data_IF_087115327862
#
_entry.id   IF_087115327862
#
_cell.length_a   1.000
_cell.length_b   1.000
_cell.length_c   1.000
_cell.angle_alpha   90.00
_cell.angle_beta   90.00
_cell.angle_gamma   90.00
#
_symmetry.space_group_name_H-M   'P 1'
#
loop_
_entity.id
_entity.type
_entity.pdbx_description
1 polymer ?
#
# COMPACT_ATOMS: atom_id res chain seq x y z
N UNK A 1 2.10 1.02 12.96
CA UNK A 1 3.33 0.64 13.08
C UNK A 1 4.21 1.10 14.04
N UNK A 2 4.34 2.47 13.36
CA UNK A 2 5.45 3.61 13.96
C UNK A 2 5.18 3.30 15.60
N UNK A 3 3.88 3.61 16.03
CA UNK A 3 3.79 3.34 17.26
C UNK A 3 4.72 2.55 18.10
N UNK A 4 5.11 1.40 17.74
CA UNK A 4 5.50 -0.11 17.61
C UNK A 4 7.08 0.36 17.39
N UNK A 5 7.58 1.42 16.54
CA UNK A 5 9.07 1.80 16.58
C UNK A 5 9.35 1.06 15.02
N UNK A 6 8.51 0.93 14.09
CA UNK A 6 8.74 0.11 13.01
C UNK A 6 8.46 1.20 11.92
N UNK A 7 9.23 0.67 10.82
CA UNK A 7 9.10 1.76 9.32
C UNK A 7 8.11 1.12 8.55
N UNK A 8 6.78 1.29 8.26
CA UNK A 8 5.68 1.06 7.05
C UNK A 8 6.42 1.36 5.97
N UNK A 9 6.32 0.38 5.17
CA UNK A 9 6.36 0.14 3.54
C UNK A 9 5.14 -0.18 3.14
N UNK A 10 5.58 0.25 1.90
CA UNK A 10 3.74 -0.40 1.19
C UNK A 10 4.42 -1.36 -0.65
N UNK A 11 4.06 -1.78 -0.72
CA UNK A 11 4.32 -2.84 -2.09
C UNK A 11 3.25 -2.19 -3.23
N UNK A 12 4.04 -1.48 -4.44
CA UNK A 12 3.15 -0.89 -5.13
C UNK A 12 2.97 -1.94 -6.21
N UNK A 13 1.76 -2.04 -6.96
CA UNK A 13 1.57 -2.60 -8.45
C UNK A 13 1.57 -1.59 -9.11
N UNK A 14 2.64 -1.01 -10.37
CA UNK A 14 2.70 -0.20 -10.92
C UNK A 14 1.89 0.22 -12.49
N UNK A 15 1.28 -0.92 -12.95
CA UNK A 15 0.47 -1.17 -13.97
C UNK A 15 -0.79 -0.46 -13.53
N UNK A 16 -1.02 -0.36 -12.18
CA UNK A 16 -2.53 0.68 -12.21
C UNK A 16 -2.44 2.03 -13.06
N UNK A 17 -3.82 2.66 -13.60
CA UNK A 17 -3.65 3.50 -14.00
C UNK A 17 -3.77 4.79 -13.07
N UNK A 18 -2.60 5.69 -12.98
CA UNK A 18 -2.91 6.70 -12.06
C UNK A 18 -1.96 6.50 -11.34
N UNK A 19 -0.99 5.69 -11.24
CA UNK A 19 -0.06 5.24 -10.12
C UNK A 19 1.72 6.64 -10.70
N UNK A 20 1.94 7.27 -10.00
CA UNK A 20 3.14 8.23 -10.31
C UNK A 20 4.11 8.00 -9.63
N UNK A 21 5.16 6.82 -9.92
CA UNK A 21 6.08 7.00 -9.22
C UNK A 21 7.51 7.41 -9.95
N UNK A 22 8.75 7.24 -9.11
CA UNK A 22 10.03 7.28 -10.17
C UNK A 22 10.35 6.08 -11.16
N UNK A 23 10.14 6.37 -12.60
CA UNK A 23 10.15 5.06 -13.11
C UNK A 23 11.67 4.18 -13.12
N UNK A 24 12.67 4.79 -12.81
CA UNK A 24 14.02 3.78 -12.91
C UNK A 24 13.84 3.40 -11.20
N UNK A 25 13.52 3.08 -10.92
CA UNK A 25 13.18 2.78 -9.24
C UNK A 25 11.75 1.48 -8.88
N UNK A 26 11.26 1.59 -10.24
CA UNK A 26 10.62 0.22 -10.63
C UNK A 26 10.81 -0.95 -10.82
N UNK A 27 10.41 -2.43 -9.90
CA UNK A 27 11.34 -4.11 -10.24
C UNK A 27 10.23 -4.89 -11.08
N UNK A 28 10.26 -5.45 -11.56
CA UNK A 28 9.07 -6.77 -11.86
C UNK A 28 7.88 -5.99 -11.92
N UNK A 29 7.44 -4.47 -12.44
CA UNK A 29 6.31 -3.61 -12.29
C UNK A 29 6.01 -3.11 -11.23
N UNK A 30 6.87 -3.34 -10.31
CA UNK A 30 6.30 -3.00 -8.63
C UNK A 30 7.49 -2.40 -7.81
N UNK A 31 7.06 -1.29 -7.09
CA UNK A 31 7.87 -0.19 -6.79
C UNK A 31 7.65 -0.72 -4.86
N UNK A 32 9.03 -0.31 -3.80
CA UNK A 32 8.63 -0.61 -2.27
C UNK A 32 8.59 0.58 -1.93
N UNK A 33 7.72 1.53 -1.38
CA UNK A 33 7.70 2.91 -1.05
C UNK A 33 7.83 2.80 0.57
N UNK A 34 8.83 3.52 1.48
CA UNK A 34 9.09 4.07 2.67
C UNK A 34 7.95 4.92 2.93
N UNK A 35 6.51 4.91 3.33
CA UNK A 35 5.75 6.01 4.19
C UNK A 35 6.43 6.02 5.61
N UNK A 36 7.23 5.94 6.07
CA UNK A 36 7.13 6.58 7.40
C UNK A 36 7.82 7.93 7.55
N UNK A 37 7.09 8.82 8.60
CA UNK A 37 7.55 9.85 8.94
C UNK A 37 8.84 10.72 8.82
N UNK A 38 10.08 9.50 8.32
CA UNK A 38 11.37 10.46 8.42
C UNK A 38 11.79 9.91 6.94
N UNK A 39 11.12 9.13 5.91
CA UNK A 39 11.06 9.16 4.38
C UNK A 39 10.02 10.11 3.73
N UNK A 40 8.89 10.04 4.28
CA UNK A 40 7.84 10.54 3.48
C UNK A 40 7.51 12.00 4.06
N UNK A 41 7.67 13.37 3.49
CA UNK A 41 6.74 14.24 3.91
C UNK A 41 5.51 14.98 3.15
N UNK A 42 4.58 15.92 3.86
CA UNK A 42 3.13 15.93 3.53
C UNK A 42 2.67 14.77 3.06
N UNK A 43 2.70 13.62 3.75
CA UNK A 43 2.14 12.44 3.55
C UNK A 43 0.56 12.58 4.07
N UNK A 44 -0.29 12.57 2.86
CA UNK A 44 -1.76 12.20 2.74
C UNK A 44 -2.05 10.77 2.17
N UNK A 45 -2.92 10.07 3.10
CA UNK A 45 -3.78 9.25 2.88
C UNK A 45 -4.86 9.30 3.07
N UNK A 46 -5.93 8.83 2.28
CA UNK A 46 -7.20 9.02 2.12
C UNK A 46 -7.90 7.58 1.43
N UNK A 47 -8.86 7.60 1.30
CA UNK A 47 -9.57 6.55 0.42
C UNK A 47 -9.32 6.07 -0.82
N UNK A 48 -9.03 6.98 -1.72
CA UNK A 48 -8.50 7.06 -3.28
C UNK A 48 -6.92 6.99 -3.19
N UNK A 49 -6.58 7.41 -2.37
CA UNK A 49 -4.52 7.41 -2.39
C UNK A 49 -3.91 7.71 -1.40
N UNK A 50 -2.62 7.38 -1.76
CA UNK A 50 -1.21 7.37 -0.66
C UNK A 50 -0.77 8.32 -1.71
N UNK A 51 -0.28 9.69 -1.08
CA UNK A 51 0.35 10.51 -2.01
C UNK A 51 1.34 11.36 -1.33
N UNK A 52 2.29 12.02 -1.23
CA UNK A 52 3.58 12.14 -0.69
C UNK A 52 4.88 12.29 -1.34
N UNK A 53 5.57 13.56 -0.99
CA UNK A 53 7.18 13.59 -1.44
C UNK A 53 8.18 13.15 -0.97
N UNK A 54 8.78 12.15 -1.27
CA UNK A 54 10.19 11.55 -0.73
C UNK A 54 11.21 11.96 -2.10
N UNK A 55 12.12 11.52 -1.52
CA UNK A 55 14.06 11.37 -2.05
C UNK A 55 14.07 10.22 -2.33
N UNK A 56 14.38 10.01 -4.02
CA UNK A 56 15.12 9.59 -4.50
C UNK A 56 16.22 9.42 -4.98
N UNK A 57 17.11 9.07 -4.91
CA UNK A 57 18.49 9.25 -5.65
C UNK A 57 18.49 11.33 -5.03
N UNK A 58 18.67 11.00 -4.07
CA UNK A 58 19.07 12.50 -3.42
C UNK A 58 17.83 13.50 -3.58
N UNK A 59 17.13 13.49 -5.15
CA UNK A 59 16.07 14.47 -5.70
C UNK A 59 14.62 13.85 -4.86
N UNK A 60 14.57 14.97 -4.84
CA UNK A 60 12.69 15.01 -4.46
C UNK A 60 12.20 14.95 -5.35
N UNK A 61 10.71 13.76 -4.87
CA UNK A 61 10.13 13.57 -6.29
C UNK A 61 8.42 13.34 -5.80
N UNK A 62 7.24 13.85 -6.56
CA UNK A 62 6.17 13.76 -5.87
C UNK A 62 5.52 12.00 -6.53
N UNK A 63 5.01 11.79 -4.76
CA UNK A 63 4.39 10.05 -5.20
C UNK A 63 2.96 10.37 -5.08
N UNK A 64 1.90 9.97 -6.35
CA UNK A 64 1.10 9.07 -6.22
C UNK A 64 0.40 8.14 -6.26
N UNK A 65 -0.16 7.40 -5.19
CA UNK A 65 -0.67 5.63 -5.18
C UNK A 65 -1.88 5.87 -5.34
N UNK A 66 -2.54 5.23 -6.36
CA UNK A 66 -4.64 5.34 -5.74
C UNK A 66 -4.12 3.60 -5.28
N UNK A 67 -5.19 3.80 -4.26
CA UNK A 67 -5.18 2.49 -2.50
C UNK A 67 -5.41 1.46 -3.39
N UNK A 68 -6.41 1.52 -4.44
CA UNK A 68 -6.30 -0.03 -5.57
C UNK A 68 -4.80 -0.09 -6.21
N UNK A 69 -4.03 0.51 -5.98
CA UNK A 69 -2.24 -0.42 -6.56
C UNK A 69 -1.57 -0.75 -5.15
N UNK A 70 -1.93 -0.33 -4.00
CA UNK A 70 -1.43 -1.42 -2.76
C UNK A 70 -1.56 -2.26 -2.89
N UNK A 71 -0.60 -3.18 -3.01
CA UNK A 71 -0.42 -5.06 -2.88
C UNK A 71 -0.26 -5.18 -1.22
N UNK A 72 0.40 -4.39 -0.61
CA UNK A 72 0.57 -4.98 0.74
C UNK A 72 1.10 -3.41 1.50
N UNK A 73 0.91 -3.47 2.96
CA UNK A 73 1.84 -3.05 3.88
C UNK A 73 2.13 -3.67 4.87
N UNK A 74 3.87 -3.45 4.85
CA UNK A 74 4.53 -4.07 5.97
C UNK A 74 5.66 -3.11 6.97
N UNK A 75 6.30 -3.69 7.84
CA UNK A 75 7.44 -3.05 8.46
C UNK A 75 8.41 -3.43 8.07
N UNK A 76 9.15 -2.68 7.39
CA UNK A 76 10.97 -2.85 7.61
C UNK A 76 11.41 -3.77 7.44
N UNK A 77 11.68 -3.29 8.72
CA UNK A 77 12.35 -4.38 10.23
C UNK A 77 12.25 -6.05 9.97
N UNK A 78 11.04 -6.41 10.12
CA UNK A 78 10.61 -8.01 10.11
C UNK A 78 9.76 -8.43 9.40
N UNK A 79 9.28 -7.75 8.31
CA UNK A 79 8.32 -7.97 7.33
C UNK A 79 6.68 -8.37 7.70
N UNK A 80 6.66 -8.10 8.67
CA UNK A 80 5.23 -8.44 9.39
C UNK A 80 3.91 -7.08 9.15
N UNK A 81 2.98 -7.74 8.44
CA UNK A 81 2.41 -6.89 7.49
C UNK A 81 0.90 -7.66 7.12
N UNK A 82 0.53 -6.73 5.95
CA UNK A 82 -0.97 -7.57 5.45
C UNK A 82 -0.94 -6.78 4.39
N UNK A 83 -1.51 -7.95 3.77
CA UNK A 83 -1.99 -8.13 1.81
C UNK A 83 -3.29 -8.02 2.07
N UNK A 84 -3.43 -7.16 0.84
CA UNK A 84 -4.57 -6.65 0.21
C UNK A 84 -5.12 -7.18 -0.65
N UNK A 85 -6.14 -7.81 -0.01
CA UNK A 85 -6.82 -8.84 -1.49
C UNK A 85 -7.75 -7.64 -2.57
N UNK A 86 -7.51 -7.85 -3.74
CA UNK A 86 -7.87 -7.41 -5.08
C UNK A 86 -9.22 -7.86 -4.64
N UNK A 87 -10.08 -6.79 -5.46
CA UNK A 87 -11.27 -7.25 -5.58
C UNK A 87 -11.81 -8.20 -6.53
N UNK A 88 -11.16 -9.02 -6.97
CA UNK A 88 -11.69 -10.48 -7.30
C UNK A 88 -12.81 -11.21 -6.53
N UNK A 89 -12.23 -11.11 -5.30
CA UNK A 89 -12.80 -11.85 -4.24
C UNK A 89 -13.24 -11.46 -3.39
N UNK A 90 -14.68 -10.43 -3.77
CA UNK A 90 -15.95 -10.42 -2.72
C UNK A 90 -16.52 -11.77 -3.21
N UNK A 91 -16.55 -12.65 -2.23
CA UNK A 91 -17.06 -13.82 -1.83
C UNK A 91 -18.32 -13.51 -1.52
N UNK A 92 -19.38 -12.85 -1.61
CA UNK A 92 -20.61 -12.58 -0.61
C UNK A 92 -20.49 -13.35 0.33
N UNK A 93 -20.78 -13.04 1.67
CA UNK A 93 -20.92 -14.14 2.45
C UNK A 93 -22.04 -14.26 2.41
N UNK A 94 -22.10 -16.02 2.25
CA UNK A 94 -22.86 -16.93 2.73
C UNK A 94 -23.78 -16.79 3.89
N UNK A 95 -25.68 -16.11 4.00
CA UNK A 95 -26.00 -16.25 5.27
C UNK A 95 -26.11 -17.07 5.63
N UNK A 96 -25.60 -17.44 6.76
CA UNK A 96 -25.63 -18.68 7.63
C UNK A 96 -27.13 -19.16 7.73
N UNK A 97 -27.48 -20.72 7.07
CA UNK A 97 -28.58 -21.23 6.80
C UNK A 97 -29.02 -21.64 8.20
N UNK A 98 -29.87 -20.62 9.26
CA UNK A 98 -30.08 -21.19 10.53
C UNK A 98 -31.92 -22.25 10.11
N UNK A 99 -31.21 -23.43 10.07
CA UNK A 99 -31.96 -24.66 10.08
C UNK A 99 -32.64 -24.24 11.83
N UNK A 100 -33.56 -24.51 12.34
CA UNK A 100 -34.09 -24.19 13.17
C UNK A 100 -34.30 -26.11 13.47
N UNK A 101 -33.43 -26.37 14.56
CA UNK A 101 -33.61 -27.68 14.73
C UNK A 101 -35.00 -28.05 15.52
N UNK A 102 -36.34 -28.56 14.78
CA UNK A 102 -37.27 -28.92 15.24
C UNK A 102 -37.65 -29.71 16.87
#
# INVERSE_FOLDING_TARGET
>A
MEDSGLTPHILVDCLKFGVVVPKPFIQQDKIVLNIGISAASALMINNESISFKARFDGKSQDIYVPTNAVLTIYAGENGKGMFFETESKKTTPKKPNLTLLD
#
